data_IF_482113160191
#
_entry.id   IF_482113160191
#
_cell.length_a   1.000
_cell.length_b   1.000
_cell.length_c   1.000
_cell.angle_alpha   90.00
_cell.angle_beta   90.00
_cell.angle_gamma   90.00
#
_symmetry.space_group_name_H-M   'P 1'
#
loop_
_entity.id
_entity.type
_entity.pdbx_description
1 polymer ?
#
# COMPACT_ATOMS: atom_id res chain seq x y z
N UNK A 1 3.75 -1.35 -16.75
CA UNK A 1 5.45 -1.23 -16.03
C UNK A 1 4.92 -2.31 -15.20
N UNK A 2 5.87 -3.56 -14.76
CA UNK A 2 5.99 -4.61 -14.01
C UNK A 2 7.15 -4.87 -13.19
N UNK A 3 6.99 -4.25 -11.57
CA UNK A 3 8.26 -4.78 -11.00
C UNK A 3 7.87 -5.75 -9.93
N UNK A 4 8.97 -6.54 -9.33
CA UNK A 4 8.72 -7.62 -8.57
C UNK A 4 9.94 -7.47 -7.85
N UNK A 5 10.01 -6.76 -6.25
CA UNK A 5 10.84 -6.77 -5.22
C UNK A 5 10.51 -7.93 -4.19
N UNK A 6 11.69 -8.45 -3.43
CA UNK A 6 11.70 -9.35 -2.68
C UNK A 6 12.98 -9.26 -1.98
N UNK A 7 12.57 -9.73 -0.27
CA UNK A 7 13.44 -9.52 0.62
C UNK A 7 14.08 -8.44 0.88
N UNK A 8 15.15 -8.15 1.52
CA UNK A 8 15.32 -6.52 2.14
C UNK A 8 15.41 -5.59 1.16
N UNK A 9 15.10 -5.44 -0.26
CA UNK A 9 14.79 -4.39 -1.32
C UNK A 9 13.79 -4.35 -1.10
N UNK A 10 13.00 -4.50 -0.72
CA UNK A 10 11.68 -3.96 -0.56
C UNK A 10 12.08 -2.49 0.39
N UNK A 11 12.63 -2.77 1.27
CA UNK A 11 12.80 -1.72 2.34
C UNK A 11 13.28 -0.39 1.55
N UNK A 12 14.10 -0.47 0.54
CA UNK A 12 13.82 0.83 -0.70
C UNK A 12 13.18 0.90 -1.39
N UNK A 13 12.08 0.80 -1.55
CA UNK A 13 10.92 1.04 -2.26
C UNK A 13 10.80 0.43 -3.61
N UNK A 14 11.64 1.69 -4.39
CA UNK A 14 11.66 1.39 -5.84
C UNK A 14 13.10 0.67 -6.47
N UNK A 15 13.87 -0.03 -5.83
CA UNK A 15 15.08 -0.51 -5.76
C UNK A 15 14.25 -2.00 -7.15
N UNK A 16 15.56 -1.40 -7.98
CA UNK A 16 15.00 -2.78 -9.41
C UNK A 16 15.14 -3.72 -8.86
N UNK A 17 14.67 -4.96 -9.47
CA UNK A 17 14.78 -6.55 -9.07
C UNK A 17 15.69 -6.75 -9.75
N UNK A 18 16.38 -7.89 -9.09
CA UNK A 18 17.83 -8.38 -9.62
C UNK A 18 16.98 -10.14 -10.07
N UNK A 19 17.94 -10.70 -10.35
CA UNK A 19 17.76 -12.52 -10.30
C UNK A 19 18.19 -13.02 -9.32
N UNK A 20 17.22 -13.26 -8.18
CA UNK A 20 16.97 -13.26 -6.71
C UNK A 20 15.52 -14.50 -6.75
N UNK A 21 15.40 -15.52 -6.34
CA UNK A 21 14.88 -16.92 -6.04
C UNK A 21 14.08 -17.23 -5.30
N UNK A 22 13.37 -16.07 -5.04
CA UNK A 22 12.40 -16.25 -3.33
C UNK A 22 13.00 -17.59 -3.09
N UNK A 23 12.58 -17.50 -1.21
CA UNK A 23 13.06 -18.76 -0.59
C UNK A 23 12.32 -18.70 0.67
N UNK A 24 11.73 -19.87 1.20
CA UNK A 24 10.97 -20.21 1.65
C UNK A 24 11.05 -18.82 3.29
N UNK A 25 9.91 -18.28 3.83
CA UNK A 25 10.17 -17.31 4.74
C UNK A 25 10.21 -15.47 3.91
N UNK A 26 10.53 -15.93 2.87
CA UNK A 26 10.65 -14.62 2.07
C UNK A 26 9.13 -13.88 1.77
N UNK A 27 9.00 -12.71 1.56
CA UNK A 27 8.10 -11.87 1.03
C UNK A 27 8.36 -11.55 -0.27
N UNK A 28 7.73 -11.00 -1.50
CA UNK A 28 7.71 -10.92 -2.52
C UNK A 28 6.82 -9.92 -3.07
N UNK A 29 6.92 -8.86 -3.40
CA UNK A 29 6.13 -6.91 -3.76
C UNK A 29 6.18 -7.32 -5.17
N UNK A 30 5.46 -7.88 -5.79
CA UNK A 30 4.72 -7.32 -7.62
C UNK A 30 4.09 -6.52 -7.18
N UNK A 31 4.64 -5.27 -7.97
CA UNK A 31 4.29 -3.83 -8.40
C UNK A 31 3.75 -3.81 -9.58
N UNK A 32 2.69 -3.52 -9.84
CA UNK A 32 2.09 -3.47 -11.83
C UNK A 32 1.38 -1.36 -12.01
N UNK A 33 2.11 -1.11 -12.76
CA UNK A 33 1.84 0.30 -13.21
C UNK A 33 0.71 0.02 -14.65
N UNK A 34 -0.47 0.07 -14.84
CA UNK A 34 -0.58 0.46 -16.26
C UNK A 34 -0.46 1.80 -16.95
N UNK A 35 -0.67 2.29 -17.47
CA UNK A 35 -1.46 3.79 -18.31
C UNK A 35 -2.11 3.30 -19.62
N UNK A 36 -3.34 4.07 -19.64
CA UNK A 36 -4.12 4.21 -20.22
C UNK A 36 -4.54 5.28 -20.86
N UNK A 37 -4.91 5.92 -22.27
CA UNK A 37 -5.13 7.10 -22.56
C UNK A 37 -4.55 8.11 -21.95
N UNK A 38 -2.85 8.22 -21.48
CA UNK A 38 -2.43 9.24 -20.82
C UNK A 38 -2.86 9.03 -18.75
N UNK A 39 -3.59 8.11 -18.53
CA UNK A 39 -3.95 8.17 -17.15
C UNK A 39 -2.86 6.81 -16.52
N UNK A 40 -2.66 6.83 -15.14
CA UNK A 40 -2.30 5.53 -14.45
C UNK A 40 -3.23 5.32 -13.33
N UNK A 41 -2.81 4.01 -13.49
CA UNK A 41 -3.44 3.06 -12.28
C UNK A 41 -2.03 2.33 -11.60
N UNK A 42 -2.17 2.08 -10.49
CA UNK A 42 -1.24 1.10 -9.87
C UNK A 42 -2.10 0.04 -9.09
N UNK A 43 -1.54 -1.58 -8.31
CA UNK A 43 -1.82 -2.14 -8.08
C UNK A 43 -0.36 -2.50 -7.32
N UNK A 44 -0.52 -3.33 -6.13
CA UNK A 44 0.86 -3.87 -5.47
C UNK A 44 -0.23 -4.90 -4.12
N UNK A 45 0.68 -6.04 -4.25
CA UNK A 45 0.53 -6.89 -3.58
C UNK A 45 1.66 -7.53 -2.74
N UNK A 46 1.54 -7.86 -1.67
CA UNK A 46 2.77 -8.47 -0.89
C UNK A 46 2.26 -9.90 -1.13
N UNK A 47 3.13 -11.03 -1.23
CA UNK A 47 2.84 -12.34 -1.43
C UNK A 47 4.11 -13.23 -0.53
N UNK A 48 3.37 -13.74 0.34
CA UNK A 48 4.41 -14.83 1.46
C UNK A 48 4.87 -15.68 0.07
N UNK A 49 6.49 -15.98 0.59
CA UNK A 49 6.98 -17.46 -0.46
C UNK A 49 7.17 -18.19 0.89
N UNK A 50 5.81 -19.27 0.58
CA UNK A 50 6.64 -20.01 1.75
C UNK A 50 5.51 -19.95 3.02
N UNK A 51 6.09 -19.87 4.14
CA UNK A 51 5.96 -19.93 5.36
C UNK A 51 6.67 -18.43 6.19
N UNK A 52 6.24 -17.56 6.46
CA UNK A 52 6.14 -16.28 6.69
C UNK A 52 6.47 -16.17 8.30
N UNK A 53 7.35 -15.84 9.27
CA UNK A 53 7.60 -15.29 10.81
C UNK A 53 7.99 -14.46 11.50
N UNK A 54 8.18 -14.09 12.48
CA UNK A 54 8.57 -12.80 13.10
C UNK A 54 8.03 -11.40 12.98
N UNK A 55 8.65 -10.63 12.42
CA UNK A 55 7.99 -8.91 12.05
C UNK A 55 7.41 -8.75 10.56
N UNK A 56 7.97 -10.18 9.34
CA UNK A 56 7.32 -10.39 8.32
C UNK A 56 5.78 -10.53 8.47
N UNK A 57 5.71 -11.66 9.59
CA UNK A 57 4.33 -12.07 9.77
C UNK A 57 3.39 -10.94 10.31
N UNK A 58 4.03 -10.22 11.53
CA UNK A 58 3.00 -8.55 12.37
C UNK A 58 3.20 -7.69 11.33
N UNK A 59 3.98 -7.36 10.37
CA UNK A 59 3.66 -6.34 9.98
C UNK A 59 2.48 -6.66 8.67
N UNK A 60 2.84 -7.84 7.81
CA UNK A 60 1.51 -8.29 6.69
C UNK A 60 0.10 -7.98 7.35
N UNK A 61 0.69 -8.65 8.80
CA UNK A 61 -0.89 -8.55 9.52
C UNK A 61 -1.57 -6.76 9.64
N UNK A 62 -0.17 -6.16 9.94
CA UNK A 62 -0.49 -4.91 10.38
C UNK A 62 -0.80 -3.82 9.32
N UNK A 63 -0.29 -4.01 8.12
CA UNK A 63 -0.72 -3.84 6.71
C UNK A 63 -2.13 -3.92 6.11
N UNK A 64 -2.70 -5.15 6.62
CA UNK A 64 -3.89 -5.67 6.18
C UNK A 64 -4.84 -5.30 6.66
N UNK A 65 -4.46 -5.19 8.19
CA UNK A 65 -5.68 -4.41 9.01
C UNK A 65 -5.41 -2.72 8.77
N UNK A 66 -4.69 -2.18 8.63
CA UNK A 66 -4.37 -0.46 7.96
C UNK A 66 -5.01 -0.32 6.81
N UNK A 67 -5.07 -1.05 5.59
CA UNK A 67 -5.33 -0.74 4.53
C UNK A 67 -7.04 -1.36 4.80
N UNK A 68 -7.68 -1.72 5.66
CA UNK A 68 -9.06 -2.44 6.02
C UNK A 68 -9.85 -0.87 6.94
N UNK A 69 -8.54 -0.27 7.88
CA UNK A 69 -9.16 0.46 8.51
C UNK A 69 -9.33 1.76 7.82
N UNK A 70 -8.10 2.33 6.58
CA UNK A 70 -8.77 3.15 5.60
C UNK A 70 -10.09 3.08 4.61
N UNK A 71 -10.05 1.81 4.28
CA UNK A 71 -11.53 1.83 3.23
C UNK A 71 -12.80 1.91 4.18
N UNK A 72 -12.43 1.62 5.69
CA UNK A 72 -13.77 1.83 6.23
C UNK A 72 -14.39 3.34 6.77
N UNK A 73 -13.24 4.27 6.31
CA UNK A 73 -13.70 5.66 6.32
C UNK A 73 -13.02 6.58 4.76
N UNK A 74 -13.54 5.89 4.03
CA UNK A 74 -12.96 6.02 2.80
C UNK A 74 -14.48 6.73 2.08
N UNK A 75 -14.54 7.89 2.20
CA UNK A 75 -15.54 8.59 1.15
C UNK A 75 -15.60 10.17 1.07
N UNK A 76 -16.17 11.02 0.83
CA UNK A 76 -16.02 12.44 0.53
C UNK A 76 -16.10 12.95 1.95
N UNK A 77 -15.78 14.10 1.56
CA UNK A 77 -15.39 14.81 3.57
C UNK A 77 -14.56 14.17 4.31
N UNK A 78 -14.01 12.78 4.00
CA UNK A 78 -12.92 12.14 4.94
C UNK A 78 -11.80 13.07 4.19
N UNK A 79 -11.30 13.56 5.68
CA UNK A 79 -9.25 14.41 5.44
C UNK A 79 -8.53 13.13 4.84
N UNK A 80 -7.57 13.69 4.18
CA UNK A 80 -6.12 13.04 3.99
C UNK A 80 -5.63 12.52 5.00
N UNK A 81 -5.32 13.24 6.42
CA UNK A 81 -4.90 13.07 7.62
C UNK A 81 -5.66 12.05 8.25
N UNK A 82 -6.76 11.84 8.19
CA UNK A 82 -7.49 10.72 9.08
C UNK A 82 -7.53 9.77 8.70
N UNK A 83 -7.40 9.34 7.04
CA UNK A 83 -7.04 8.20 6.39
C UNK A 83 -5.55 7.41 6.58
N UNK A 84 -4.54 8.53 6.75
CA UNK A 84 -2.71 8.33 7.59
C UNK A 84 -3.13 7.45 8.75
N UNK A 85 -4.10 8.42 9.61
CA UNK A 85 -4.10 8.31 11.04
C UNK A 85 -4.97 6.81 11.21
N UNK A 86 -5.65 6.52 10.95
CA UNK A 86 -6.09 5.31 10.56
C UNK A 86 -5.36 4.14 10.55
N UNK A 87 -4.20 4.29 9.25
CA UNK A 87 -3.23 3.24 8.87
C UNK A 87 -2.55 3.19 10.06
N UNK A 88 -1.61 4.40 10.23
CA UNK A 88 -0.96 4.64 11.52
C UNK A 88 -1.44 3.94 12.98
N UNK A 89 -2.44 4.19 13.54
CA UNK A 89 -3.25 3.65 14.59
C UNK A 89 -2.72 1.92 14.28
N UNK A 90 -3.32 1.29 13.29
CA UNK A 90 -3.33 -0.49 13.41
C UNK A 90 -1.32 -0.38 12.86
N UNK A 91 -0.85 0.06 12.49
CA UNK A 91 0.66 -0.19 12.52
C UNK A 91 1.16 0.21 14.25
N UNK A 92 1.02 0.90 14.87
CA UNK A 92 1.24 1.40 16.16
C UNK A 92 0.59 0.00 17.39
N UNK A 93 -0.87 -0.46 16.95
CA UNK A 93 -0.88 -1.55 17.19
C UNK A 93 0.03 -2.69 17.35
N UNK A 94 0.47 -2.99 15.82
CA UNK A 94 0.91 -4.13 15.36
C UNK A 94 2.45 -3.82 16.16
N UNK A 95 2.72 -2.90 16.92
CA UNK A 95 4.34 -2.51 17.32
C UNK A 95 4.88 -1.93 16.02
N UNK A 96 4.69 -1.51 15.52
CA UNK A 96 5.66 -0.47 14.28
C UNK A 96 5.63 0.79 14.35
N UNK A 97 5.37 1.49 15.29
CA UNK A 97 4.89 3.18 15.58
C UNK A 97 6.01 3.66 15.85
N UNK A 98 7.62 3.12 15.34
CA UNK A 98 8.88 3.74 15.73
C UNK A 98 8.96 3.73 13.83
N UNK A 99 8.23 3.12 13.04
CA UNK A 99 8.89 2.70 11.49
C UNK A 99 7.23 2.83 10.71
N UNK A 100 6.92 4.44 11.41
CA UNK A 100 5.91 5.21 10.23
C UNK A 100 6.10 5.21 9.17
N UNK A 101 5.36 4.83 8.05
CA UNK A 101 5.64 5.35 6.37
C UNK A 101 5.22 6.94 6.67
N UNK A 102 6.02 7.96 6.04
CA UNK A 102 5.88 9.35 5.85
C UNK A 102 3.63 9.49 5.02
N UNK A 103 3.70 8.43 4.28
CA UNK A 103 2.38 8.75 3.33
C UNK A 103 2.20 7.61 3.45
N UNK A 104 0.67 7.27 3.09
CA UNK A 104 -0.11 5.58 2.40
C UNK A 104 -1.29 5.50 1.73
N UNK A 105 -0.23 6.66 0.53
CA UNK A 105 -0.91 6.90 -0.64
C UNK A 105 -0.96 8.51 -1.05
N UNK A 106 -1.25 8.01 -2.33
CA UNK A 106 -0.90 9.69 -3.09
C UNK A 106 -2.40 9.67 -4.36
N UNK A 107 -2.41 11.05 -4.67
CA UNK A 107 -2.97 10.96 -6.17
C UNK A 107 -2.46 10.47 -7.19
N UNK A 108 -3.29 9.79 -7.95
CA UNK A 108 -3.09 9.12 -9.29
C UNK A 108 -3.68 9.81 -10.53
N UNK A 109 -3.03 9.96 -11.38
CA UNK A 109 -4.07 10.24 -12.91
C UNK A 109 -2.85 10.57 -14.40
N UNK A 110 -2.51 11.41 -14.51
CA UNK A 110 -1.79 12.03 -15.78
C UNK A 110 -0.36 11.67 -15.64
N UNK A 111 0.38 11.55 -14.04
CA UNK A 111 1.23 11.38 -13.50
C UNK A 111 1.00 9.71 -12.76
N UNK A 112 1.80 8.88 -12.43
CA UNK A 112 1.83 7.69 -11.38
C UNK A 112 1.78 8.16 -10.34
N UNK A 113 2.59 9.99 -9.46
CA UNK A 113 2.23 10.36 -8.35
C UNK A 113 2.16 11.31 -8.68
N UNK A 114 0.66 12.13 -7.90
CA UNK A 114 0.22 13.44 -8.07
C UNK A 114 -0.37 13.71 -6.62
N UNK A 115 0.00 15.35 -6.63
CA UNK A 115 -1.02 15.90 -5.07
C UNK A 115 -2.41 15.34 -5.12
N UNK A 116 -2.74 14.86 -4.10
CA UNK A 116 -2.39 15.51 -2.82
C UNK A 116 -1.81 13.85 -2.39
N UNK A 117 -1.33 14.16 -0.90
CA UNK A 117 -0.64 12.56 -0.04
C UNK A 117 -1.43 12.59 0.65
N UNK A 118 -1.93 11.34 1.02
CA UNK A 118 -2.21 10.17 2.13
C UNK A 118 -1.22 10.86 3.37
N UNK A 119 -0.95 12.06 4.50
CA UNK A 119 0.06 12.51 4.98
C UNK A 119 -0.47 13.02 5.93
N UNK A 120 0.30 12.69 7.39
CA UNK A 120 -0.16 13.16 8.70
C UNK A 120 -0.57 14.81 8.34
N UNK A 121 -0.18 15.35 7.99
CA UNK A 121 -0.25 16.81 7.86
C UNK A 121 -1.23 17.23 6.96
N UNK A 122 -1.61 16.36 5.77
CA UNK A 122 -2.73 17.04 5.17
C UNK A 122 -4.09 16.98 5.40
N UNK A 123 -4.79 18.19 5.68
CA UNK A 123 -6.06 18.00 6.31
C UNK A 123 -6.81 18.60 4.69
N UNK A 124 -6.57 18.10 3.44
CA UNK A 124 -7.44 18.53 2.77
C UNK A 124 -9.07 17.44 2.60
N UNK A 125 -9.96 17.35 2.02
CA UNK A 125 -10.73 16.54 2.27
C UNK A 125 -11.15 15.98 0.90
N UNK A 126 -11.31 14.76 1.13
CA UNK A 126 -11.47 13.68 -0.06
C UNK A 126 -12.64 14.29 -0.96
N UNK A 127 -12.52 14.37 -2.37
CA UNK A 127 -14.12 15.07 -3.05
C UNK A 127 -14.36 13.63 -4.32
N UNK A 128 -15.59 13.74 -4.72
CA UNK A 128 -15.79 13.00 -5.63
C UNK A 128 -14.99 13.51 -7.01
N UNK A 129 -15.02 12.64 -7.44
CA UNK A 129 -13.82 12.23 -8.83
C UNK A 129 -12.33 12.34 -8.66
N UNK A 130 -12.00 12.21 -7.30
CA UNK A 130 -10.36 12.16 -7.25
C UNK A 130 -10.45 10.69 -7.31
N UNK A 131 -9.28 10.77 -7.78
CA UNK A 131 -8.45 9.05 -8.11
C UNK A 131 -7.37 8.90 -7.17
N UNK A 132 -6.77 8.57 -6.10
CA UNK A 132 -5.97 8.24 -5.25
C UNK A 132 -5.74 6.59 -5.06
N UNK A 133 -4.14 6.41 -4.56
CA UNK A 133 -4.09 5.19 -4.04
C UNK A 133 -4.40 4.76 -2.46
N UNK A 134 -4.22 3.81 -2.31
CA UNK A 134 -4.67 3.37 -0.46
C UNK A 134 -3.25 2.83 -0.54
N UNK A 135 -2.41 2.80 -0.02
CA UNK A 135 -0.95 2.18 -0.05
C UNK A 135 -0.23 2.04 1.34
N UNK A 136 -0.75 1.20 2.14
CA UNK A 136 -0.31 0.82 3.46
C UNK A 136 0.77 0.19 3.52
N UNK A 137 2.05 0.58 3.82
CA UNK A 137 3.50 -0.56 3.77
C UNK A 137 3.99 -0.30 4.90
N UNK A 138 4.87 -1.13 5.39
CA UNK A 138 5.72 -1.11 6.31
C UNK A 138 7.10 -1.57 5.51
N UNK A 139 7.94 -0.81 6.12
CA UNK A 139 9.48 -1.01 5.31
C UNK A 139 10.84 -1.17 6.29
N UNK A 140 11.49 -2.03 6.82
CA UNK A 140 12.67 -1.83 7.46
C UNK A 140 13.88 -2.76 6.43
N UNK A 141 14.94 -2.11 6.26
CA UNK A 141 16.30 -2.89 6.12
C UNK A 141 16.69 -4.18 6.82
N UNK A 142 16.25 -4.26 7.56
CA UNK A 142 16.29 -5.81 8.80
C UNK A 142 15.88 -7.02 8.00
N UNK A 143 14.29 -6.42 7.40
CA UNK A 143 13.64 -7.86 7.55
C UNK A 143 12.46 -7.37 5.67
N UNK A 144 12.93 -6.57 5.11
CA UNK A 144 12.50 -6.21 4.16
C UNK A 144 11.34 -4.79 3.98
N UNK A 145 10.01 -5.37 3.73
CA UNK A 145 8.81 -4.78 3.50
C UNK A 145 7.69 -5.56 3.09
N UNK A 146 6.52 -4.97 3.63
CA UNK A 146 5.14 -5.19 3.20
C UNK A 146 4.28 -4.21 2.76
N UNK A 147 3.69 -3.79 1.71
CA UNK A 147 2.79 -2.71 1.16
C UNK A 147 1.68 -3.68 0.37
N UNK A 148 0.32 -2.79 0.41
CA UNK A 148 -0.43 -2.89 -0.79
C UNK A 148 -0.77 -2.02 -1.52
N UNK A 149 -1.65 -2.23 -2.26
CA UNK A 149 -1.51 -0.46 -2.92
C UNK A 149 -3.04 -0.72 -3.68
N UNK A 150 -4.30 -0.21 -3.56
CA UNK A 150 -5.10 -0.18 -4.14
C UNK A 150 -5.64 1.24 -5.36
N UNK A 151 -5.79 1.59 -6.28
CA UNK A 151 -6.12 2.73 -7.04
C UNK A 151 -8.01 2.89 -6.72
N UNK A 152 -8.41 3.77 -6.45
CA UNK A 152 -9.75 4.33 -5.78
C UNK A 152 -10.42 5.46 -6.77
N UNK A 153 -11.25 5.65 -7.00
CA UNK A 153 -11.97 6.55 -7.65
C UNK A 153 -12.83 7.02 -6.49
N UNK A 154 -13.01 7.73 -5.84
CA UNK A 154 -13.56 8.79 -4.64
C UNK A 154 -15.19 8.85 -6.09
N UNK A 155 -16.33 8.76 -5.06
CA UNK A 155 -17.69 8.71 -5.79
C UNK A 155 -18.45 9.55 -5.10
N UNK A 156 -19.75 10.23 -5.38
CA UNK A 156 -20.28 11.14 -4.40
C UNK A 156 -21.06 9.90 -3.30
N UNK A 157 -21.02 9.47 -2.68
CA UNK A 157 -21.52 8.12 -1.95
C UNK A 157 -20.30 7.28 -1.11
N UNK A 158 -19.31 7.46 -1.76
CA UNK A 158 -18.16 6.68 -1.13
C UNK A 158 -17.05 6.04 -2.10
N UNK A 159 -16.31 5.37 -2.67
CA UNK A 159 -15.86 4.84 -3.36
C UNK A 159 -15.76 3.78 -4.64
N UNK A 160 -15.11 3.49 -5.57
CA UNK A 160 -15.20 2.31 -6.31
C UNK A 160 -13.53 2.15 -6.38
N UNK A 161 -13.60 0.83 -6.00
CA UNK A 161 -12.05 0.30 -6.39
C UNK A 161 -11.54 -0.18 -7.87
N UNK A 162 -10.50 0.47 -8.46
CA UNK A 162 -10.61 0.43 -9.64
C UNK A 162 -9.67 -1.28 -9.91
N UNK A 163 -8.78 -1.51 -8.99
CA UNK A 163 -8.16 -2.40 -9.27
C UNK A 163 -9.08 -3.89 -8.34
N UNK A 164 -8.97 -4.88 -9.33
CA UNK A 164 -9.76 -5.91 -8.63
C UNK A 164 -9.10 -7.14 -8.64
N UNK A 165 -7.73 -6.82 -7.90
CA UNK A 165 -6.62 -8.36 -7.29
C UNK A 165 -7.19 -8.72 -6.02
N UNK A 166 -7.01 -9.64 -5.26
CA UNK A 166 -7.25 -10.64 -4.29
C UNK A 166 -6.32 -9.59 -2.85
N UNK A 167 -6.93 -9.55 -1.98
CA UNK A 167 -6.24 -8.38 -1.16
C UNK A 167 -6.46 -8.97 0.65
N UNK A 168 -6.36 -10.14 0.82
CA UNK A 168 -6.36 -10.82 1.88
C UNK A 168 -4.77 -11.45 2.19
N UNK A 169 -4.20 -12.18 2.74
CA UNK A 169 -3.32 -12.83 2.98
C UNK A 169 -3.10 -13.69 1.62
N UNK A 170 -2.00 -13.66 0.93
CA UNK A 170 -1.07 -14.42 -0.35
C UNK A 170 -0.66 -15.16 0.20
N UNK A 171 -0.34 -16.31 -0.12
CA UNK A 171 0.53 -17.26 -0.45
C UNK A 171 1.03 -18.01 -1.35
N UNK A 172 2.24 -18.45 -1.90
CA UNK A 172 2.45 -19.19 -2.73
C UNK A 172 2.25 -20.68 -2.13
N UNK A 173 1.76 -21.67 -2.38
CA UNK A 173 1.71 -23.31 -1.73
C UNK A 173 2.67 -24.16 -2.50
#
# INVERSE_FOLDING_TARGET
QMWCLSDSRIAYGCDCSRSYKPRNGDVVLPMAWAKVDGYHAENERTIAWGQISGDRAAAYKAVLAAREAEFKILKPGTAFSELYQAAANEFKKGGFGDILPGRVGHGVGNSAHEYPSVAEDNTLLLQPGMVITIEPGLMDASWGGVRHSDTVLITEKGYDRLTQYPNGYLSNR
#
